data_IF_585651873325
#
_entry.id   IF_585651873325
#
_cell.length_a   1.000
_cell.length_b   1.000
_cell.length_c   1.000
_cell.angle_alpha   90.00
_cell.angle_beta   90.00
_cell.angle_gamma   90.00
#
_symmetry.space_group_name_H-M   'P 1'
#
loop_
_entity.id
_entity.type
_entity.pdbx_description
1 polymer ?
#
# COMPACT_ATOMS: atom_id res chain seq x y z
N UNK A 1 -9.96 9.49 -39.12
CA UNK A 1 -8.86 9.27 -38.74
C UNK A 1 -9.10 7.83 -39.42
N UNK A 2 -7.45 7.20 -40.12
CA UNK A 2 -7.29 5.77 -40.37
C UNK A 2 -7.17 4.71 -39.29
N UNK A 3 -7.74 3.63 -39.27
CA UNK A 3 -7.98 2.48 -38.95
C UNK A 3 -6.44 2.32 -37.84
N UNK A 4 -5.42 2.45 -38.70
CA UNK A 4 -4.14 1.74 -37.97
C UNK A 4 -3.89 3.22 -37.10
N UNK A 5 -4.24 4.45 -37.50
CA UNK A 5 -3.82 5.79 -36.36
C UNK A 5 -4.90 5.56 -35.27
N UNK A 6 -5.74 4.96 -35.51
CA UNK A 6 -7.29 5.13 -34.12
C UNK A 6 -6.13 3.99 -33.29
N UNK A 7 -6.00 2.38 -33.83
CA UNK A 7 -5.38 1.43 -33.21
C UNK A 7 -4.01 2.11 -32.05
N UNK A 8 -3.44 2.83 -32.93
CA UNK A 8 -1.86 2.86 -32.43
C UNK A 8 -2.01 4.03 -31.36
N UNK A 9 -2.75 5.23 -31.43
CA UNK A 9 -3.83 6.07 -30.21
C UNK A 9 -4.03 5.45 -29.19
N UNK A 10 -4.88 4.52 -29.16
CA UNK A 10 -5.34 3.91 -28.33
C UNK A 10 -4.69 2.74 -27.38
N UNK A 11 -3.68 2.13 -28.16
CA UNK A 11 -2.45 1.66 -27.54
C UNK A 11 -1.34 2.10 -26.47
N UNK A 12 -1.25 4.05 -27.15
CA UNK A 12 -0.56 4.78 -26.53
C UNK A 12 -0.47 5.42 -25.11
N UNK A 13 -2.14 5.72 -25.38
CA UNK A 13 -3.05 5.29 -24.40
C UNK A 13 -3.39 5.40 -23.26
N UNK A 14 -3.49 3.84 -23.44
CA UNK A 14 -3.43 2.56 -22.22
C UNK A 14 -2.37 2.15 -22.28
N UNK A 15 -0.88 2.46 -22.51
CA UNK A 15 0.39 2.05 -22.05
C UNK A 15 0.69 3.57 -20.98
N UNK A 16 0.09 4.74 -21.56
CA UNK A 16 0.07 5.86 -20.55
C UNK A 16 -0.19 5.58 -19.57
N UNK A 17 -1.96 5.29 -19.42
CA UNK A 17 -2.69 5.04 -18.15
C UNK A 17 -2.05 4.01 -17.19
N UNK A 18 -1.17 3.26 -17.68
CA UNK A 18 -0.96 1.40 -16.69
C UNK A 18 0.90 1.74 -16.95
N UNK A 19 1.03 2.30 -17.48
CA UNK A 19 2.95 3.19 -17.21
C UNK A 19 3.24 4.13 -16.33
N UNK A 20 2.15 5.40 -16.49
CA UNK A 20 2.36 6.88 -15.95
C UNK A 20 1.78 6.25 -14.19
N UNK A 21 0.41 5.55 -14.24
CA UNK A 21 -0.45 5.18 -13.01
C UNK A 21 0.08 3.96 -12.04
N UNK A 22 0.25 2.61 -12.96
CA UNK A 22 0.07 1.86 -12.27
C UNK A 22 1.83 1.52 -11.67
N UNK A 23 2.66 1.53 -13.01
CA UNK A 23 3.98 1.52 -12.43
C UNK A 23 4.87 2.30 -11.72
N UNK A 24 4.60 3.64 -11.11
CA UNK A 24 4.93 4.08 -9.61
C UNK A 24 4.48 3.36 -8.49
N UNK A 25 2.95 2.88 -8.31
CA UNK A 25 2.76 2.57 -7.54
C UNK A 25 3.25 0.80 -7.29
N UNK A 26 3.30 0.37 -8.17
CA UNK A 26 3.99 -1.19 -7.96
C UNK A 26 4.98 -0.87 -7.72
N UNK A 27 6.13 0.13 -8.14
CA UNK A 27 7.64 0.38 -7.75
C UNK A 27 7.74 0.42 -6.28
N UNK A 28 6.77 1.74 -5.96
CA UNK A 28 6.77 2.03 -4.38
C UNK A 28 6.05 1.03 -3.34
N UNK A 29 5.47 -0.17 -3.85
CA UNK A 29 4.67 -1.38 -3.07
C UNK A 29 6.44 -2.10 -3.17
N UNK A 30 7.14 -2.31 -3.98
CA UNK A 30 7.93 -3.07 -4.03
C UNK A 30 9.18 -2.43 -2.92
N UNK A 31 9.45 -1.00 -3.28
CA UNK A 31 10.57 -0.69 -2.46
C UNK A 31 9.77 -0.85 -0.97
N UNK A 32 8.75 -0.71 -0.42
CA UNK A 32 8.03 -0.65 0.86
C UNK A 32 8.15 -2.44 1.50
N UNK A 33 7.62 -3.49 0.14
CA UNK A 33 8.32 -4.56 0.43
C UNK A 33 9.50 -4.63 1.14
N UNK A 34 10.79 -4.41 0.37
CA UNK A 34 11.96 -4.58 0.90
C UNK A 34 12.00 -3.96 2.00
N UNK A 35 11.95 -2.77 2.21
CA UNK A 35 11.82 -2.11 3.44
C UNK A 35 11.14 -3.06 4.84
N UNK A 36 10.26 -3.14 4.82
CA UNK A 36 9.30 -4.30 5.92
C UNK A 36 10.06 -5.52 6.11
N UNK A 37 10.23 -5.90 5.02
CA UNK A 37 11.19 -7.20 5.37
C UNK A 37 12.39 -6.95 5.84
N UNK A 38 13.52 -5.80 5.58
CA UNK A 38 14.46 -5.67 6.08
C UNK A 38 14.00 -5.42 8.22
N UNK A 39 13.06 -4.78 8.40
CA UNK A 39 12.42 -4.06 9.58
C UNK A 39 12.14 -5.45 10.17
N UNK A 40 11.11 -6.86 9.43
CA UNK A 40 10.86 -7.74 10.43
C UNK A 40 12.35 -8.57 10.83
N UNK A 41 12.80 -9.03 9.68
CA UNK A 41 14.10 -9.57 9.83
C UNK A 41 15.08 -9.12 10.96
N UNK A 42 15.29 -7.58 11.46
CA UNK A 42 16.16 -6.67 12.62
C UNK A 42 15.18 -7.20 13.84
N UNK A 43 13.84 -6.65 13.82
CA UNK A 43 12.70 -6.99 14.61
C UNK A 43 13.03 -7.98 15.67
N UNK A 44 12.59 -9.31 14.64
CA UNK A 44 12.59 -10.98 14.99
C UNK A 44 14.16 -11.17 15.61
N UNK A 45 15.16 -10.51 14.88
CA UNK A 45 16.32 -10.91 15.44
C UNK A 45 16.68 -9.99 16.92
N UNK A 46 16.14 -9.10 17.25
CA UNK A 46 16.53 -8.58 18.57
C UNK A 46 15.48 -9.10 19.81
N UNK A 47 14.45 -8.95 19.39
CA UNK A 47 12.95 -9.45 20.36
C UNK A 47 12.71 -10.92 20.42
N UNK A 48 13.22 -11.75 19.68
CA UNK A 48 13.02 -12.75 18.79
C UNK A 48 11.41 -13.40 18.09
N UNK A 49 10.95 -14.45 18.74
CA UNK A 49 9.92 -14.56 17.84
C UNK A 49 8.52 -14.14 18.67
N UNK A 50 8.40 -13.38 19.80
CA UNK A 50 7.67 -13.24 20.42
C UNK A 50 6.88 -11.81 19.77
N UNK A 51 8.03 -11.10 19.00
CA UNK A 51 7.51 -9.88 18.00
C UNK A 51 6.62 -9.88 17.30
N UNK A 52 5.71 -10.91 17.17
CA UNK A 52 4.53 -11.21 16.53
C UNK A 52 3.58 -10.86 16.92
N UNK A 53 3.80 -11.27 18.25
CA UNK A 53 2.27 -10.36 19.38
C UNK A 53 2.34 -9.37 19.47
N UNK A 54 3.69 -8.58 19.27
CA UNK A 54 3.56 -6.62 19.66
C UNK A 54 3.31 -6.18 18.32
N UNK A 55 3.78 -6.61 16.89
CA UNK A 55 3.24 -6.39 15.44
C UNK A 55 1.35 -7.23 15.72
N UNK A 56 0.49 -7.41 16.26
CA UNK A 56 -0.06 -8.14 15.66
C UNK A 56 -1.15 -6.91 15.34
N UNK A 57 -1.27 -5.83 15.99
CA UNK A 57 -2.60 -4.97 15.14
C UNK A 57 -2.14 -4.45 13.65
N UNK A 58 -0.54 -4.62 13.25
CA UNK A 58 -0.68 -4.70 12.08
C UNK A 58 -0.87 -5.64 11.01
N UNK A 59 -0.84 -6.66 11.62
CA UNK A 59 -1.23 -8.23 11.17
C UNK A 59 -2.93 -8.46 10.86
N UNK A 60 -3.29 -7.75 11.61
CA UNK A 60 -4.96 -7.39 11.99
C UNK A 60 -5.30 -6.83 10.54
N UNK A 61 -4.97 -5.18 10.61
CA UNK A 61 -4.81 -4.71 9.58
C UNK A 61 -4.85 -4.91 8.30
N UNK A 62 -3.49 -5.72 8.18
CA UNK A 62 -3.40 -6.63 6.79
C UNK A 62 -4.78 -7.28 6.22
N UNK A 63 -5.11 -8.48 7.39
CA UNK A 63 -6.45 -9.34 6.96
C UNK A 63 -7.32 -8.71 6.73
N UNK A 64 -7.68 -7.86 7.48
CA UNK A 64 -8.91 -6.35 7.22
C UNK A 64 -8.68 -5.92 5.68
N UNK A 65 -7.70 -5.77 4.97
CA UNK A 65 -7.35 -5.10 4.04
C UNK A 65 -7.62 -5.73 3.20
N UNK A 66 -7.25 -7.68 2.96
CA UNK A 66 -8.16 -8.47 2.06
C UNK A 66 -9.64 -8.38 2.25
N UNK A 67 -10.68 -8.33 3.42
CA UNK A 67 -11.78 -8.65 3.60
C UNK A 67 -12.55 -7.50 3.20
N UNK A 68 -11.85 -6.32 3.35
CA UNK A 68 -12.60 -4.85 2.89
C UNK A 68 -12.68 -5.05 1.19
N UNK A 69 -11.66 -5.45 0.61
CA UNK A 69 -11.97 -5.93 -0.93
C UNK A 69 -12.75 -6.90 -1.16
N UNK A 70 -12.48 -8.08 -0.24
CA UNK A 70 -13.30 -8.64 -0.99
C UNK A 70 -15.24 -8.72 -0.94
N UNK A 71 -15.19 -7.59 0.52
CA UNK A 71 -17.08 -7.10 0.34
C UNK A 71 -17.03 -6.43 -0.89
N UNK A 72 -15.96 -5.71 -1.35
CA UNK A 72 -16.39 -4.46 -2.12
C UNK A 72 -16.69 -5.51 -3.56
N UNK A 73 -15.46 -6.13 -4.10
CA UNK A 73 -15.97 -6.64 -5.26
C UNK A 73 -16.44 -7.99 -5.38
N UNK A 74 -17.46 -8.21 -4.07
CA UNK A 74 -18.73 -9.32 -3.91
C UNK A 74 -17.96 -10.44 -3.95
N UNK A 75 -16.82 -10.50 -3.14
CA UNK A 75 -16.28 -12.48 -3.31
C UNK A 75 -16.67 -12.93 -2.16
N UNK A 76 -16.82 -14.58 -1.64
CA UNK A 76 -17.44 -14.80 -0.72
C UNK A 76 -16.20 -14.78 0.16
N UNK A 77 -16.07 -14.45 1.51
CA UNK A 77 -15.36 -14.92 2.54
C UNK A 77 -15.94 -16.45 3.20
N UNK A 78 -14.67 -17.33 3.24
CA UNK A 78 -15.25 -18.72 3.67
C UNK A 78 -14.53 -18.25 5.19
N UNK A 79 -13.43 -18.23 5.06
CA UNK A 79 -12.60 -18.12 6.71
C UNK A 79 -12.20 -16.86 6.47
N UNK A 80 -11.90 -16.46 7.62
CA UNK A 80 -10.87 -15.65 8.57
C UNK A 80 -10.58 -15.50 9.98
N UNK A 81 -9.16 -15.90 9.80
CA UNK A 81 -7.91 -15.35 11.14
C UNK A 81 -7.23 -14.59 10.88
N UNK A 82 -8.19 -12.92 11.50
CA UNK A 82 -7.45 -12.17 11.62
C UNK A 82 -5.85 -11.98 12.61
N UNK A 83 -5.54 -12.73 13.18
CA UNK A 83 -4.10 -13.11 14.06
C UNK A 83 -4.23 -14.74 14.81
N UNK A 84 -3.50 -15.42 14.08
CA UNK A 84 -3.47 -16.63 14.19
C UNK A 84 -1.97 -17.24 13.86
N UNK A 85 -1.17 -16.70 14.67
CA UNK A 85 0.39 -17.26 14.82
C UNK A 85 0.47 -18.83 14.38
N UNK A 86 1.18 -19.55 13.39
CA UNK A 86 1.32 -20.92 13.13
C UNK A 86 2.68 -21.22 13.31
N UNK A 87 3.33 -22.51 13.32
CA UNK A 87 4.61 -22.65 13.28
C UNK A 87 4.95 -22.81 11.58
N UNK A 88 4.27 -22.43 10.40
CA UNK A 88 4.89 -22.05 9.21
C UNK A 88 5.12 -20.67 9.12
N UNK A 89 4.71 -19.54 10.03
CA UNK A 89 4.84 -18.58 9.71
C UNK A 89 3.90 -18.05 9.05
N UNK A 90 2.86 -18.46 9.26
CA UNK A 90 1.59 -17.89 8.83
C UNK A 90 0.85 -17.02 10.02
N UNK A 91 0.88 -15.92 10.06
CA UNK A 91 -0.03 -14.87 11.28
C UNK A 91 -1.24 -14.62 11.03
N UNK A 92 -1.83 -14.88 9.72
CA UNK A 92 -3.04 -14.44 9.77
C UNK A 92 -3.65 -15.26 8.30
N UNK A 93 -5.07 -15.27 7.80
CA UNK A 93 -5.35 -15.71 6.46
C UNK A 93 -6.86 -14.68 5.99
N UNK A 94 -7.09 -14.47 5.10
CA UNK A 94 -8.36 -14.70 4.52
C UNK A 94 -8.56 -15.11 3.46
N UNK A 95 -9.35 -16.13 3.74
CA UNK A 95 -9.90 -17.40 2.86
C UNK A 95 -11.25 -16.87 2.37
N UNK A 96 -11.15 -16.85 0.92
CA UNK A 96 -11.99 -16.25 0.02
C UNK A 96 -12.66 -16.92 -1.38
N UNK A 97 -13.52 -17.38 -1.80
CA UNK A 97 -14.17 -17.69 -3.15
C UNK A 97 -15.38 -16.88 -3.99
N UNK A 98 -14.82 -16.86 -5.05
CA UNK A 98 -15.27 -16.32 -6.66
C UNK A 98 -15.64 -16.70 -7.74
N UNK A 99 -16.36 -15.98 -8.45
CA UNK A 99 -16.88 -16.11 -9.66
C UNK A 99 -16.19 -16.74 -10.69
N UNK A 100 -14.94 -17.41 -11.62
CA UNK A 100 -14.12 -16.94 -12.22
C UNK A 100 -14.80 -16.46 -13.77
N UNK A 101 -16.15 -16.56 -13.77
CA UNK A 101 -16.21 -15.90 -14.93
C UNK A 101 -17.01 -14.52 -15.04
N UNK A 102 -17.14 -13.70 -13.65
CA UNK A 102 -17.51 -12.89 -13.44
C UNK A 102 -16.08 -11.38 -13.95
N UNK A 103 -15.73 -10.87 -14.22
CA UNK A 103 -15.31 -9.74 -14.99
C UNK A 103 -14.80 -8.68 -13.71
N UNK A 104 -15.62 -8.46 -12.84
CA UNK A 104 -15.60 -7.30 -12.26
C UNK A 104 -14.91 -8.45 -10.88
N UNK A 105 -15.27 -9.41 -10.17
CA UNK A 105 -14.62 -10.12 -9.20
C UNK A 105 -13.12 -10.33 -9.69
N UNK A 106 -12.82 -10.85 -10.80
CA UNK A 106 -11.44 -11.44 -11.75
C UNK A 106 -10.47 -9.98 -11.17
N UNK A 107 -11.07 -8.63 -11.81
CA UNK A 107 -10.57 -7.56 -11.53
C UNK A 107 -10.78 -7.09 -9.52
N UNK A 108 -11.17 -7.59 -8.96
CA UNK A 108 -10.95 -7.75 -7.53
C UNK A 108 -9.78 -8.82 -6.88
N UNK A 109 -9.34 -9.41 -7.51
CA UNK A 109 -8.20 -10.49 -6.93
C UNK A 109 -7.08 -9.42 -7.26
N UNK A 110 -6.70 -8.32 -8.00
CA UNK A 110 -5.71 -7.39 -8.02
C UNK A 110 -6.02 -6.37 -6.92
N UNK A 111 -7.30 -5.85 -6.51
CA UNK A 111 -7.44 -4.95 -5.38
C UNK A 111 -7.54 -5.86 -4.26
N UNK A 112 -7.77 -7.41 -3.93
CA UNK A 112 -7.89 -7.86 -2.64
C UNK A 112 -6.14 -8.36 -2.40
N UNK A 113 -5.90 -8.84 -3.48
CA UNK A 113 -3.79 -9.24 -3.39
C UNK A 113 -3.26 -8.04 -2.99
N UNK A 114 -3.72 -6.52 -3.74
CA UNK A 114 -2.76 -5.71 -2.95
C UNK A 114 -3.17 -5.23 -1.91
N UNK A 115 -4.64 -5.68 -1.24
CA UNK A 115 -5.55 -4.84 -0.33
C UNK A 115 -4.63 -4.36 1.25
N UNK A 116 -3.75 -5.31 1.64
CA UNK A 116 -2.61 -4.74 2.55
C UNK A 116 -1.87 -3.67 2.55
N UNK A 117 -1.90 -3.14 0.98
CA UNK A 117 -1.23 -2.00 0.99
C UNK A 117 -1.67 -0.57 1.31
N UNK A 118 -2.81 -1.17 0.55
CA UNK A 118 -4.37 -0.12 0.48
C UNK A 118 -4.74 0.34 1.61
N UNK A 119 -4.66 -0.97 2.44
CA UNK A 119 -5.41 -0.85 4.31
C UNK A 119 -4.68 -0.19 5.14
N UNK A 120 -2.99 -0.42 4.78
CA UNK A 120 -2.15 -0.19 5.37
C UNK A 120 -1.96 1.51 5.65
N UNK A 121 -1.64 1.76 3.90
CA UNK A 121 -1.75 3.21 3.68
C UNK A 121 -2.77 3.85 4.70
N UNK A 122 -3.83 3.73 4.55
CA UNK A 122 -5.46 4.53 4.60
C UNK A 122 -4.93 4.58 6.14
N UNK A 123 -4.73 3.44 6.87
CA UNK A 123 -4.74 3.55 8.03
C UNK A 123 -3.11 4.19 8.70
N UNK A 124 -1.81 4.58 8.19
CA UNK A 124 -1.46 5.51 8.63
C UNK A 124 -1.06 6.77 7.94
N UNK A 125 -2.23 7.07 7.69
CA UNK A 125 -2.60 8.78 6.74
C UNK A 125 -3.36 8.72 8.05
N UNK A 126 -4.36 7.87 8.33
CA UNK A 126 -5.71 8.43 9.40
C UNK A 126 -4.61 8.57 11.02
N UNK A 127 -3.97 7.86 11.39
CA UNK A 127 -3.23 8.13 11.90
C UNK A 127 -2.64 9.32 12.24
N UNK A 128 -2.03 9.89 11.67
CA UNK A 128 -1.34 10.63 11.39
C UNK A 128 -2.26 11.70 11.72
N UNK A 129 -3.12 11.86 11.30
CA UNK A 129 -3.90 12.91 11.08
C UNK A 129 -4.59 12.56 12.98
N UNK A 130 -4.65 11.74 13.69
CA UNK A 130 -5.44 11.75 15.02
C UNK A 130 -4.39 11.95 15.75
N UNK A 131 -3.12 11.86 15.47
CA UNK A 131 -1.98 11.73 16.72
C UNK A 131 -1.05 12.46 16.40
N UNK A 132 -0.63 12.84 15.55
CA UNK A 132 0.56 14.18 15.02
C UNK A 132 -0.80 15.64 14.40
N UNK A 133 0.55 16.41 15.48
CA UNK A 133 0.41 17.73 15.27
C UNK A 133 -0.03 18.42 14.02
N UNK A 134 -0.93 19.18 13.31
CA UNK A 134 -1.51 19.14 12.33
C UNK A 134 -0.30 20.04 11.15
N UNK A 135 0.77 20.90 12.37
CA UNK A 135 1.79 21.60 11.63
C UNK A 135 2.96 20.88 11.34
N UNK A 136 2.65 19.03 11.20
CA UNK A 136 3.61 18.35 11.43
C UNK A 136 2.82 17.69 9.60
N UNK A 137 1.78 17.73 8.89
CA UNK A 137 1.31 17.12 8.01
C UNK A 137 0.45 18.88 6.98
N UNK A 138 0.78 19.58 7.10
CA UNK A 138 0.50 20.90 6.32
C UNK A 138 1.75 21.18 5.26
N UNK A 139 1.80 21.50 4.57
CA UNK A 139 2.37 21.93 3.22
C UNK A 139 1.51 21.67 1.84
N UNK A 140 1.93 22.57 0.91
CA UNK A 140 1.30 22.67 -0.64
C UNK A 140 1.74 21.54 -1.20
N UNK A 141 3.06 20.57 -1.26
CA UNK A 141 3.66 19.81 -1.50
C UNK A 141 4.53 19.12 -1.06
N UNK A 142 4.76 17.79 -1.84
CA UNK A 142 6.07 16.88 -1.06
C UNK A 142 7.27 17.14 -0.33
N UNK A 143 7.91 18.30 -0.92
CA UNK A 143 8.70 18.94 -0.18
C UNK A 143 8.75 19.43 1.27
N UNK A 144 7.31 20.56 0.77
CA UNK A 144 6.99 21.00 2.31
C UNK A 144 6.65 20.17 3.19
N UNK A 145 5.74 19.77 2.81
CA UNK A 145 5.38 18.58 3.67
C UNK A 145 6.84 17.51 4.45
N UNK A 146 7.19 17.08 3.82
CA UNK A 146 8.57 15.91 4.05
C UNK A 146 9.18 17.33 5.39
N UNK A 147 9.32 18.64 4.88
CA UNK A 147 10.52 19.01 5.54
C UNK A 147 9.99 19.71 7.05
N UNK A 148 8.13 20.07 7.16
CA UNK A 148 7.49 20.35 7.91
C UNK A 148 7.55 18.95 8.95
N UNK A 149 7.48 17.68 8.71
CA UNK A 149 7.39 16.72 8.93
C UNK A 149 8.58 16.17 9.88
N UNK A 150 9.75 16.58 9.32
CA UNK A 150 11.15 16.58 10.04
C UNK A 150 11.69 17.33 10.50
N UNK A 151 10.78 18.76 10.71
CA UNK A 151 11.23 19.54 11.71
C UNK A 151 10.45 19.23 12.99
N UNK A 152 9.21 18.81 12.81
CA UNK A 152 8.46 18.35 13.83
C UNK A 152 9.23 17.13 14.78
N UNK A 153 9.81 16.06 14.01
CA UNK A 153 10.43 15.15 14.80
C UNK A 153 11.57 15.55 15.12
N UNK A 154 11.84 16.53 15.19
CA UNK A 154 13.02 16.78 15.33
C UNK A 154 13.08 17.90 16.99
N UNK A 155 11.18 18.00 16.76
CA UNK A 155 11.12 19.03 18.06
C UNK A 155 10.40 18.68 19.60
N UNK A 156 11.24 18.59 20.40
CA UNK A 156 11.29 18.37 21.71
C UNK A 156 9.63 17.74 22.21
N UNK A 157 8.81 18.62 21.74
CA UNK A 157 7.40 18.54 22.00
C UNK A 157 7.04 17.39 21.41
N UNK A 158 7.80 16.55 20.22
CA UNK A 158 6.50 15.44 19.98
C UNK A 158 7.21 13.99 20.67
N UNK A 159 8.65 14.01 21.21
CA UNK A 159 9.17 13.23 21.86
C UNK A 159 8.49 12.92 23.68
N UNK A 160 7.81 14.17 23.93
CA UNK A 160 7.34 14.32 25.05
C UNK A 160 5.67 14.17 25.12
N UNK A 161 5.20 13.70 24.06
CA UNK A 161 3.69 13.46 23.72
C UNK A 161 3.42 11.93 23.63
N UNK A 162 2.84 11.75 24.51
CA UNK A 162 2.26 10.11 24.69
C UNK A 162 1.60 9.69 22.99
N UNK A 163 1.06 10.70 22.45
CA UNK A 163 0.31 10.30 21.36
C UNK A 163 1.35 10.54 19.87
N UNK A 164 2.94 10.67 19.99
CA UNK A 164 3.61 10.16 19.13
C UNK A 164 4.12 8.99 19.12
N UNK A 165 4.60 8.31 20.36
CA UNK A 165 4.73 7.00 20.66
C UNK A 165 3.61 6.06 20.61
N UNK A 166 2.18 6.26 20.55
CA UNK A 166 1.39 5.39 20.19
C UNK A 166 1.59 5.50 18.54
N UNK A 167 1.38 6.54 17.81
CA UNK A 167 1.58 6.45 16.87
C UNK A 167 3.08 6.18 16.19
N UNK A 168 4.15 6.35 16.62
CA UNK A 168 5.28 5.62 16.74
C UNK A 168 5.28 3.54 16.41
N UNK A 169 4.30 3.27 17.31
CA UNK A 169 4.37 2.02 17.62
C UNK A 169 3.11 1.41 16.60
N UNK A 170 2.24 2.16 16.50
CA UNK A 170 1.19 1.34 15.46
C UNK A 170 1.80 1.27 14.08
N UNK A 171 1.86 2.91 13.82
CA UNK A 171 2.92 2.69 12.20
C UNK A 171 4.13 1.75 12.19
N UNK A 172 4.63 1.35 13.38
CA UNK A 172 5.92 0.37 13.21
C UNK A 172 5.20 -1.18 12.70
N UNK A 173 4.31 -1.46 13.36
CA UNK A 173 3.21 -2.85 13.22
C UNK A 173 2.74 -2.90 12.21
N UNK A 174 2.28 -1.97 11.28
CA UNK A 174 1.38 -1.86 9.81
C UNK A 174 2.69 -1.81 8.95
N UNK A 175 4.02 -0.95 8.96
CA UNK A 175 4.44 -0.47 8.05
C UNK A 175 5.39 -1.99 8.12
N UNK A 176 5.44 -2.99 9.31
CA UNK A 176 6.28 -4.04 9.28
C UNK A 176 5.54 -5.75 8.95
N UNK A 177 4.03 -5.30 8.49
CA UNK A 177 3.34 -6.25 7.89
C UNK A 177 2.65 -5.21 6.59
N UNK A 178 2.71 -4.69 6.43
CA UNK A 178 2.25 -4.14 4.75
C UNK A 178 3.04 -5.12 3.49
N UNK A 179 3.53 -6.28 3.56
CA UNK A 179 4.26 -6.66 2.84
C UNK A 179 3.52 -7.72 1.82
N UNK A 180 3.08 -8.34 0.92
CA UNK A 180 2.40 -9.18 0.18
C UNK A 180 3.50 -10.56 0.09
N UNK A 181 2.70 -11.37 -0.09
CA UNK A 181 2.69 -12.78 0.37
C UNK A 181 2.48 -13.34 -0.90
N UNK A 182 3.24 -14.64 -1.39
CA UNK A 182 3.22 -15.36 -2.79
C UNK A 182 1.20 -15.86 -3.01
N UNK A 183 0.43 -15.99 -2.42
CA UNK A 183 -0.35 -16.21 -2.84
C UNK A 183 -1.26 -14.65 -3.23
N UNK A 184 -1.21 -13.67 -2.42
CA UNK A 184 -1.30 -11.91 -2.90
C UNK A 184 -1.08 -11.57 -4.01
N UNK A 185 0.51 -11.93 -4.51
CA UNK A 185 0.73 -11.51 -5.54
C UNK A 185 -0.06 -12.32 -6.63
N UNK A 186 0.12 -13.92 -6.72
CA UNK A 186 -0.75 -14.47 -7.90
C UNK A 186 -1.98 -13.90 -7.86
N UNK A 187 -2.92 -13.75 -6.79
CA UNK A 187 -4.14 -13.18 -6.80
C UNK A 187 -4.20 -11.96 -7.92
N UNK A 188 -3.34 -11.44 -7.38
CA UNK A 188 -2.70 -9.50 -8.01
C UNK A 188 -2.47 -9.96 -9.03
N UNK A 189 -1.56 -10.97 -10.31
CA UNK A 189 -1.02 -10.84 -11.39
C UNK A 189 -2.55 -11.43 -11.96
N UNK A 190 -3.35 -12.13 -11.85
CA UNK A 190 -4.45 -12.42 -12.74
C UNK A 190 -5.72 -11.34 -12.59
N UNK A 191 -5.91 -10.45 -11.52
CA UNK A 191 -6.41 -9.36 -11.74
C UNK A 191 -5.72 -7.78 -12.77
N UNK A 192 -4.86 -8.21 -12.58
CA UNK A 192 -4.07 -7.40 -13.34
C UNK A 192 -4.08 -7.72 -14.82
N UNK A 193 -3.61 -8.55 -15.55
CA UNK A 193 -4.41 -9.28 -16.46
C UNK A 193 -6.22 -8.65 -17.13
N UNK A 194 -7.21 -8.57 -15.69
CA UNK A 194 -8.19 -8.18 -16.29
C UNK A 194 -8.31 -6.95 -16.51
N UNK A 195 -7.61 -6.00 -15.34
CA UNK A 195 -7.72 -4.42 -15.65
C UNK A 195 -6.68 -4.28 -16.90
N UNK A 196 -5.47 -4.71 -16.72
CA UNK A 196 -5.53 -4.03 -18.52
C UNK A 196 -6.30 -4.72 -19.77
N UNK A 197 -6.64 -5.56 -20.10
CA UNK A 197 -7.77 -6.27 -21.00
C UNK A 197 -8.83 -4.65 -20.57
N UNK A 198 -9.44 -4.38 -19.21
CA UNK A 198 -10.68 -3.80 -19.28
C UNK A 198 -10.20 -2.21 -19.55
N UNK A 199 -8.90 -2.10 -19.46
CA UNK A 199 -8.61 -0.32 -19.89
C UNK A 199 -8.16 -0.40 -21.38
N UNK A 200 -7.55 -1.46 -21.86
CA UNK A 200 -7.79 -1.87 -23.41
C UNK A 200 -8.92 -1.47 -24.14
N UNK A 201 -9.92 -2.44 -23.75
CA UNK A 201 -11.57 -2.52 -24.00
C UNK A 201 -11.71 -1.34 -23.98
N UNK A 202 -11.95 -0.63 -23.08
CA UNK A 202 -12.52 0.69 -22.62
C UNK A 202 -12.06 2.22 -23.38
N UNK A 203 -10.41 2.05 -23.54
CA UNK A 203 -10.09 2.94 -24.71
C UNK A 203 -10.09 2.73 -26.10
N UNK A 204 -10.47 1.59 -26.86
CA UNK A 204 -11.35 0.98 -27.89
C UNK A 204 -12.68 1.14 -28.21
N UNK A 205 -13.41 1.46 -27.18
CA UNK A 205 -14.71 1.82 -26.96
C UNK A 205 -14.55 3.23 -27.46
N UNK A 206 -14.46 4.17 -26.06
CA UNK A 206 -13.95 5.88 -25.99
C UNK A 206 -13.46 6.34 -27.25
N UNK A 207 -12.32 5.66 -27.44
CA UNK A 207 -11.51 6.40 -28.07
C UNK A 207 -12.09 6.54 -29.94
N UNK A 208 -13.26 5.87 -30.36
CA UNK A 208 -14.06 6.23 -31.20
C UNK A 208 -14.88 7.32 -31.22
N UNK A 209 -15.12 7.95 -29.71
CA UNK A 209 -16.32 9.01 -29.14
C UNK A 209 -16.01 10.52 -29.33
N UNK A 210 -14.61 10.65 -30.01
CA UNK A 210 -13.48 11.63 -30.45
C UNK A 210 -12.47 12.03 -29.76
N UNK A 211 -12.70 13.42 -29.21
CA UNK A 211 -10.80 13.93 -28.45
C UNK A 211 -10.81 13.34 -27.06
N UNK A 212 -11.18 12.50 -26.71
CA UNK A 212 -11.55 12.10 -25.47
C UNK A 212 -10.14 11.86 -25.03
N UNK A 213 -9.11 11.73 -25.46
CA UNK A 213 -7.33 11.62 -24.89
C UNK A 213 -7.32 12.57 -24.57
N UNK A 214 -7.50 13.94 -24.83
CA UNK A 214 -7.23 15.76 -24.08
C UNK A 214 -7.47 15.38 -22.95
N UNK A 215 -8.75 14.99 -22.61
CA UNK A 215 -9.64 15.26 -21.35
C UNK A 215 -9.42 14.42 -20.57
N UNK A 216 -8.80 13.16 -20.89
CA UNK A 216 -7.78 11.90 -19.94
C UNK A 216 -6.70 12.05 -19.98
N UNK A 217 -6.23 13.11 -20.56
CA UNK A 217 -4.54 13.50 -20.01
C UNK A 217 -4.39 13.80 -18.78
N UNK A 218 -5.79 15.45 -18.71
CA UNK A 218 -5.98 16.42 -17.60
C UNK A 218 -6.05 15.64 -16.41
N UNK A 219 -6.61 14.81 -16.34
CA UNK A 219 -7.52 13.72 -15.18
C UNK A 219 -6.91 12.55 -15.12
N UNK A 220 -5.87 12.43 -15.74
CA UNK A 220 -4.56 11.42 -15.75
C UNK A 220 -3.31 12.32 -15.13
N UNK A 221 -2.82 13.52 -15.49
CA UNK A 221 -1.84 14.13 -14.69
C UNK A 221 -2.16 14.71 -13.07
N UNK A 222 -3.43 15.17 -13.26
CA UNK A 222 -3.67 15.22 -11.61
C UNK A 222 -4.05 14.19 -10.75
N UNK A 223 -4.23 12.62 -11.02
CA UNK A 223 -4.50 11.76 -10.81
C UNK A 223 -2.75 10.81 -10.44
N UNK A 224 -2.59 11.52 -11.48
CA UNK A 224 -0.93 10.89 -11.35
C UNK A 224 0.18 11.83 -10.06
N UNK A 225 -0.01 13.19 -10.27
CA UNK A 225 0.55 13.66 -9.34
C UNK A 225 0.02 13.69 -7.46
N UNK A 226 -1.21 13.43 -7.89
CA UNK A 226 -1.47 13.05 -6.69
C UNK A 226 -1.37 11.66 -6.00
N UNK A 227 -1.41 10.46 -6.72
CA UNK A 227 -0.64 9.49 -6.18
C UNK A 227 0.90 9.28 -5.86
N UNK A 228 1.56 9.95 -6.58
CA UNK A 228 2.92 10.43 -6.61
C UNK A 228 3.46 11.14 -5.15
N UNK A 229 2.69 12.65 -5.07
CA UNK A 229 2.81 13.04 -3.60
C UNK A 229 2.17 11.65 -2.70
N UNK A 230 0.90 11.41 -2.37
CA UNK A 230 1.15 10.15 -1.31
C UNK A 230 1.89 8.99 -1.26
N UNK A 231 2.56 8.21 -2.76
CA UNK A 231 3.65 8.00 -2.51
C UNK A 231 5.26 7.60 -1.37
N UNK A 232 5.01 9.20 -1.96
CA UNK A 232 6.49 9.84 -1.64
C UNK A 232 5.99 10.15 -0.07
N UNK A 233 5.52 10.55 0.11
CA UNK A 233 4.70 10.84 1.76
C UNK A 233 4.71 9.31 2.53
N UNK A 234 4.14 8.49 1.52
CA UNK A 234 4.36 7.00 2.34
C UNK A 234 5.53 6.46 2.47
N UNK A 235 6.93 6.97 1.67
CA UNK A 235 7.86 6.49 1.91
C UNK A 235 8.80 7.08 2.88
N UNK A 236 8.58 8.25 2.58
CA UNK A 236 9.12 9.16 3.69
C UNK A 236 8.57 9.21 5.29
N UNK A 237 7.31 8.60 5.72
CA UNK A 237 7.25 8.31 6.66
C UNK A 237 7.49 7.13 7.22
N UNK A 238 7.54 6.09 6.09
CA UNK A 238 8.49 4.64 6.67
C UNK A 238 9.70 4.71 6.81
N UNK A 239 10.58 5.56 5.72
CA UNK A 239 11.72 5.69 6.14
C UNK A 239 12.09 6.63 7.59
N UNK A 240 11.47 7.15 7.90
CA UNK A 240 11.42 7.43 9.15
C UNK A 240 10.89 6.83 10.35
N UNK A 241 9.85 5.84 10.50
CA UNK A 241 9.33 5.32 11.37
C UNK A 241 10.48 4.00 11.18
N UNK A 242 11.42 3.48 10.10
CA UNK A 242 12.56 2.53 10.86
C UNK A 242 13.59 2.94 11.21
N UNK A 243 13.92 4.63 11.05
CA UNK A 243 15.13 5.08 11.99
C UNK A 243 15.23 4.40 13.59
N UNK A 244 13.44 4.64 14.42
CA UNK A 244 13.44 4.47 15.59
C UNK A 244 13.40 2.65 15.67
N UNK A 245 13.01 2.29 14.69
CA UNK A 245 13.04 0.49 14.74
C UNK A 245 14.56 0.08 14.53
N UNK A 246 15.55 0.76 13.72
CA UNK A 246 17.26 0.42 13.71
C UNK A 246 17.76 0.77 15.28
N UNK A 247 17.49 1.97 15.29
CA UNK A 247 17.88 2.50 17.10
C UNK A 247 17.38 1.28 17.91
N UNK A 248 16.27 1.29 18.17
CA UNK A 248 16.05 0.52 18.97
C UNK A 248 16.53 -1.45 18.59
N UNK A 249 16.71 -1.64 17.74
CA UNK A 249 18.04 -2.79 17.53
C UNK A 249 19.18 -2.93 17.71
N UNK A 250 19.68 -1.39 17.69
CA UNK A 250 21.28 -1.07 18.17
C UNK A 250 21.40 -1.16 19.46
N UNK A 251 20.34 -0.76 20.29
CA UNK A 251 20.23 -0.54 21.63
C UNK A 251 19.84 -2.01 22.24
N UNK A 252 18.95 -2.91 21.56
CA UNK A 252 18.52 -3.92 22.08
C UNK A 252 19.67 -4.84 22.37
N UNK A 253 19.86 -6.10 22.76
CA UNK A 253 21.06 -7.16 22.99
C UNK A 253 20.62 -8.20 22.40
N UNK A 254 20.85 -9.06 21.17
CA UNK A 254 20.00 -10.03 20.40
C UNK A 254 19.62 -10.75 21.47
N UNK A 255 18.12 -11.17 21.15
CA UNK A 255 17.79 -12.44 21.87
C UNK A 255 18.50 -13.56 22.10
N UNK A 256 18.49 -14.18 23.17
CA UNK A 256 18.99 -15.15 23.30
C UNK A 256 17.86 -16.33 22.30
N UNK A 257 18.72 -16.81 21.24
CA UNK A 257 17.79 -18.17 20.73
C UNK A 257 17.20 -19.05 21.69
#
# INVERSE_FOLDING_TARGET
MNIPDYLLQTLKSSLLILGGGLLPLLAAAFVMQIIANILRKQLRTRLGDGYVYLTAPGVMLHELGHAFFCLVFRHKIIEMQLFAPDDNGTLGYVQHAYNPNSLYQRIGNFFIGTGPVWGGLAALILLSHLLLPSAMLEGNGAMEQTQHFFSGLLSSAFWKSWQSWLWIYLSLTIVSHITLSPPDLKGASDGFCAIVLTVLLANLLFGWCGNWAEHVWHYELALLSRCSTLMITILILNAVCILPGMALAVILPRAAR
#
